data_IF_971334718831
#
_entry.id   IF_971334718831
#
_cell.length_a   1.000
_cell.length_b   1.000
_cell.length_c   1.000
_cell.angle_alpha   90.00
_cell.angle_beta   90.00
_cell.angle_gamma   90.00
#
_symmetry.space_group_name_H-M   'P 1'
#
loop_
_entity.id
_entity.type
_entity.pdbx_description
1 polymer ?
#
# COMPACT_ATOMS: atom_id res chain seq x y z
N UNK A 1 2.20 -18.21 -13.36
CA UNK A 1 3.02 -17.00 -12.61
C UNK A 1 3.55 -15.72 -13.05
N UNK A 2 3.78 -16.02 -14.80
CA UNK A 2 3.79 -14.36 -15.42
C UNK A 2 2.71 -13.52 -15.18
N UNK A 3 1.42 -14.36 -15.79
CA UNK A 3 0.63 -12.91 -15.15
C UNK A 3 0.37 -12.24 -14.28
N UNK A 4 0.24 -13.24 -13.02
CA UNK A 4 0.24 -12.40 -11.75
C UNK A 4 1.29 -11.47 -11.62
N UNK A 5 2.59 -11.89 -11.75
CA UNK A 5 4.11 -11.04 -12.02
C UNK A 5 4.02 -9.78 -12.18
N UNK A 6 2.68 -9.87 -13.95
CA UNK A 6 2.80 -8.52 -14.48
C UNK A 6 1.83 -7.33 -13.68
N UNK A 7 0.70 -8.31 -13.36
CA UNK A 7 -0.57 -7.52 -12.96
C UNK A 7 0.35 -6.91 -11.56
N UNK A 8 1.20 -7.59 -10.78
CA UNK A 8 1.72 -7.31 -9.16
C UNK A 8 2.69 -5.97 -10.15
N UNK A 9 3.81 -6.19 -10.77
CA UNK A 9 4.49 -5.14 -11.21
C UNK A 9 3.76 -3.48 -11.60
N UNK A 10 2.86 -4.22 -11.92
CA UNK A 10 1.64 -3.24 -12.52
C UNK A 10 1.18 -2.03 -11.16
N UNK A 11 0.54 -2.72 -10.51
CA UNK A 11 -0.06 -2.19 -9.45
C UNK A 11 1.12 -1.33 -8.10
N UNK A 12 2.26 -2.54 -8.41
CA UNK A 12 3.45 -1.68 -7.23
C UNK A 12 3.51 -0.27 -8.31
N UNK A 13 3.99 -0.46 -9.28
CA UNK A 13 4.14 0.46 -10.07
C UNK A 13 3.26 1.94 -10.46
N UNK A 14 1.87 1.14 -10.55
CA UNK A 14 0.48 2.49 -10.64
C UNK A 14 0.89 2.98 -9.03
N UNK A 15 1.13 2.75 -7.76
CA UNK A 15 1.00 2.71 -6.22
C UNK A 15 2.43 4.01 -5.99
N UNK A 16 3.46 3.61 -6.41
CA UNK A 16 4.58 4.08 -6.58
C UNK A 16 4.61 5.53 -7.53
N UNK A 17 4.06 5.61 -8.57
CA UNK A 17 3.58 6.39 -9.60
C UNK A 17 2.87 7.63 -8.59
N UNK A 18 1.78 7.51 -8.35
CA UNK A 18 0.63 8.09 -8.29
C UNK A 18 1.28 8.61 -6.75
N UNK A 19 2.05 7.72 -5.87
CA UNK A 19 2.91 8.16 -4.55
C UNK A 19 3.55 10.15 -4.78
N UNK A 20 5.05 9.41 -6.67
CA UNK A 20 5.52 10.39 -6.70
C UNK A 20 4.69 11.16 -7.13
N UNK A 21 3.84 11.30 -8.21
CA UNK A 21 2.76 12.33 -8.63
C UNK A 21 2.26 13.21 -7.56
N UNK A 22 1.86 12.46 -6.84
CA UNK A 22 0.99 13.63 -5.54
C UNK A 22 2.20 14.30 -4.71
N UNK A 23 3.32 13.66 -5.05
CA UNK A 23 4.65 14.89 -4.07
C UNK A 23 4.81 15.37 -4.80
N UNK A 24 4.90 15.59 -6.19
CA UNK A 24 5.00 16.59 -7.39
C UNK A 24 3.97 17.70 -7.12
N UNK A 25 2.93 17.15 -7.31
CA UNK A 25 1.83 18.34 -7.35
C UNK A 25 2.12 19.14 -5.89
N UNK A 26 1.75 18.61 -4.74
CA UNK A 26 1.85 19.17 -3.36
C UNK A 26 3.34 20.13 -3.08
N UNK A 27 4.42 19.91 -3.60
CA UNK A 27 5.83 20.61 -3.66
C UNK A 27 5.80 21.60 -4.70
N UNK A 28 4.86 21.71 -5.68
CA UNK A 28 4.59 22.65 -6.78
C UNK A 28 3.90 23.53 -6.97
N UNK A 29 2.81 23.29 -5.49
CA UNK A 29 1.83 24.36 -5.40
C UNK A 29 0.80 24.36 -6.46
N UNK A 30 0.91 23.25 -7.30
CA UNK A 30 -0.45 22.83 -7.93
C UNK A 30 -1.96 22.34 -7.25
N UNK A 31 -1.67 22.02 -5.78
CA UNK A 31 -3.09 21.63 -5.30
C UNK A 31 -3.41 22.93 -4.57
N UNK A 32 -4.34 23.11 -4.09
CA UNK A 32 -5.33 24.28 -3.08
C UNK A 32 -4.94 23.50 -1.75
N UNK A 33 -4.70 24.89 -0.75
CA UNK A 33 -4.60 24.83 0.43
C UNK A 33 -6.38 24.18 1.41
N UNK A 34 -5.76 22.64 1.65
CA UNK A 34 -7.25 22.73 2.41
C UNK A 34 -8.16 23.64 3.38
N UNK A 35 -9.24 23.36 3.07
CA UNK A 35 -10.35 23.82 4.15
C UNK A 35 -9.92 23.55 5.83
N UNK A 36 -10.38 24.38 6.53
CA UNK A 36 -10.26 24.13 7.91
C UNK A 36 -10.85 23.16 8.46
N UNK A 37 -12.44 22.75 7.86
CA UNK A 37 -12.49 21.71 8.29
C UNK A 37 -12.50 20.55 7.96
N UNK A 38 -11.53 20.53 6.23
CA UNK A 38 -10.85 19.27 6.11
C UNK A 38 -9.54 18.99 6.90
N UNK A 39 -8.99 19.75 7.40
CA UNK A 39 -8.12 19.97 8.02
C UNK A 39 -7.83 19.35 9.26
N UNK A 40 -8.93 19.79 10.09
CA UNK A 40 -9.40 18.60 11.23
C UNK A 40 -9.87 17.48 11.20
N UNK A 41 -10.44 16.88 10.01
CA UNK A 41 -10.36 15.47 9.72
C UNK A 41 -9.54 14.85 9.12
N UNK A 42 -8.73 15.55 8.56
CA UNK A 42 -7.03 14.52 8.02
C UNK A 42 -6.46 14.38 9.32
N UNK A 43 -6.13 14.93 10.21
CA UNK A 43 -5.78 13.69 11.35
C UNK A 43 -6.46 12.56 11.69
N UNK A 44 -7.68 12.51 11.74
CA UNK A 44 -8.34 10.99 11.89
C UNK A 44 -7.84 10.34 10.91
N UNK A 45 -7.98 10.84 9.44
CA UNK A 45 -6.91 10.24 7.96
C UNK A 45 -5.87 9.67 8.83
N UNK A 46 -5.07 10.26 9.28
CA UNK A 46 -3.76 9.57 9.43
C UNK A 46 -3.69 8.73 10.48
N UNK A 47 -4.57 8.98 11.69
CA UNK A 47 -4.37 7.34 12.39
C UNK A 47 -5.08 6.33 11.97
N UNK A 48 -6.10 6.89 10.97
CA UNK A 48 -6.98 5.51 10.51
C UNK A 48 -5.69 5.00 9.59
N UNK A 49 -4.96 5.43 8.61
CA UNK A 49 -3.74 5.00 8.10
C UNK A 49 -2.67 4.49 8.71
N UNK A 50 -2.82 4.70 9.83
CA UNK A 50 -1.70 3.89 10.84
C UNK A 50 -2.21 2.86 11.82
N UNK A 51 -3.78 2.60 11.93
CA UNK A 51 -4.46 1.57 11.87
C UNK A 51 -4.20 0.77 10.78
N UNK A 52 -4.59 0.76 9.52
CA UNK A 52 -4.43 0.44 8.58
C UNK A 52 -3.59 -0.34 8.28
N UNK A 53 -2.19 0.45 8.51
CA UNK A 53 -1.04 0.02 8.20
C UNK A 53 -0.62 -1.47 9.40
N UNK A 54 -0.81 -1.16 10.43
CA UNK A 54 -0.63 -1.83 11.72
C UNK A 54 -1.26 -3.38 11.12
N UNK A 55 -2.80 -3.33 10.79
CA UNK A 55 -3.49 -4.32 10.41
C UNK A 55 -2.90 -5.05 8.99
N UNK A 56 -2.02 -4.29 7.83
CA UNK A 56 -1.63 -4.69 6.83
C UNK A 56 -0.83 -5.65 7.01
N UNK A 57 0.34 -4.93 8.13
CA UNK A 57 1.51 -5.79 8.33
C UNK A 57 1.21 -7.50 9.01
N UNK A 58 0.31 -7.42 9.75
CA UNK A 58 -0.11 -8.58 10.49
C UNK A 58 -0.67 -9.54 9.51
N UNK A 59 -1.69 -8.48 8.95
CA UNK A 59 -2.40 -9.29 8.09
C UNK A 59 -1.24 -10.07 7.08
N UNK A 60 -0.32 -9.18 6.72
CA UNK A 60 0.81 -10.33 5.56
C UNK A 60 1.63 -11.24 6.31
N UNK A 61 1.97 -11.02 7.72
CA UNK A 61 2.47 -12.31 8.36
C UNK A 61 1.41 -13.70 8.57
N UNK A 62 0.03 -13.27 8.92
CA UNK A 62 -0.94 -14.03 8.94
C UNK A 62 -0.84 -15.18 7.70
N UNK A 63 -0.89 -14.06 6.68
CA UNK A 63 -1.16 -15.31 4.99
C UNK A 63 0.17 -15.70 4.93
N UNK A 64 1.73 -15.12 4.98
CA UNK A 64 3.04 -15.56 5.00
C UNK A 64 2.81 -17.18 5.59
N UNK A 65 2.08 -16.93 7.05
CA UNK A 65 2.35 -18.50 7.86
C UNK A 65 1.40 -18.94 6.73
N UNK A 66 0.32 -19.05 6.00
CA UNK A 66 -1.02 -20.23 5.28
C UNK A 66 -0.32 -20.09 4.17
N UNK A 67 0.68 -19.43 3.28
CA UNK A 67 1.54 -19.78 2.39
C UNK A 67 2.14 -20.81 2.62
N UNK A 68 3.32 -20.70 3.45
CA UNK A 68 4.20 -21.97 4.07
C UNK A 68 3.66 -23.25 4.01
N UNK A 69 2.37 -22.60 4.76
CA UNK A 69 1.63 -24.22 5.26
C UNK A 69 0.90 -24.84 4.06
N UNK A 70 0.93 -24.17 2.58
CA UNK A 70 0.39 -24.63 1.96
C UNK A 70 0.79 -25.52 0.78
N UNK A 71 0.07 -27.41 0.84
CA UNK A 71 0.92 -27.75 -0.14
C UNK A 71 0.61 -28.12 -1.06
N UNK A 72 -0.27 -27.49 -2.09
CA UNK A 72 -0.13 -27.04 -3.22
C UNK A 72 -0.12 -25.75 -3.57
N UNK A 73 1.14 -25.26 -5.16
CA UNK A 73 1.22 -24.20 -5.71
C UNK A 73 -0.27 -22.96 -5.98
N UNK A 74 -1.34 -23.91 -6.70
CA UNK A 74 -1.97 -22.59 -6.46
C UNK A 74 -2.69 -22.23 -4.95
N UNK A 75 -2.45 -22.92 -3.97
CA UNK A 75 -2.77 -22.54 -2.56
C UNK A 75 -1.93 -21.30 -2.52
N UNK A 76 -0.56 -21.56 -2.33
CA UNK A 76 0.19 -20.30 -2.26
C UNK A 76 -0.22 -19.06 -3.02
N UNK A 77 -0.51 -19.33 -4.13
CA UNK A 77 -0.83 -17.63 -5.25
C UNK A 77 -2.08 -17.34 -4.52
N UNK A 78 -3.22 -17.98 -4.17
CA UNK A 78 -4.58 -17.52 -3.65
C UNK A 78 -4.11 -17.01 -2.91
N UNK A 79 -3.41 -17.35 -1.04
CA UNK A 79 -2.77 -16.38 -0.30
C UNK A 79 -1.91 -15.39 -0.14
N UNK A 80 -1.22 -15.52 -1.12
CA UNK A 80 -0.19 -14.29 -1.79
C UNK A 80 -0.86 -13.28 -2.15
N UNK A 81 -1.92 -13.54 -3.32
CA UNK A 81 -2.98 -12.50 -3.38
C UNK A 81 -4.04 -11.93 -2.86
N UNK A 82 -4.49 -12.47 -1.64
CA UNK A 82 -5.16 -11.75 -0.90
C UNK A 82 -4.12 -11.07 0.19
N UNK A 83 -3.17 -11.90 0.73
CA UNK A 83 -2.02 -11.02 1.73
C UNK A 83 -1.58 -9.57 1.59
N UNK A 84 -1.50 -9.53 0.37
CA UNK A 84 -1.18 -8.13 -0.59
C UNK A 84 -2.23 -6.82 -0.75
N UNK A 85 -3.34 -7.15 -0.25
CA UNK A 85 -4.79 -6.17 -0.70
C UNK A 85 -4.89 -4.96 0.43
N UNK A 86 -4.34 -5.27 1.56
CA UNK A 86 -3.80 -4.54 2.63
C UNK A 86 -2.79 -3.40 2.57
N UNK A 87 -2.21 -3.92 2.14
CA UNK A 87 -0.54 -3.75 1.80
C UNK A 87 -1.23 -1.81 0.55
N UNK A 88 -1.58 -2.85 -0.03
CA UNK A 88 -1.88 -1.90 -1.23
C UNK A 88 -3.06 -0.55 -0.69
N UNK A 89 -3.77 -1.04 -0.08
CA UNK A 89 -5.33 0.02 0.78
C UNK A 89 -4.27 0.66 1.40
N UNK A 90 -3.19 0.61 2.28
CA UNK A 90 -2.90 1.54 2.96
C UNK A 90 -2.06 2.38 2.27
N UNK A 91 -1.27 2.01 1.41
CA UNK A 91 -0.44 3.33 0.54
C UNK A 91 -1.28 3.99 -0.37
N UNK A 92 -2.53 3.38 -0.80
CA UNK A 92 -3.59 3.93 -1.13
C UNK A 92 -3.90 5.26 -0.42
N UNK A 93 -4.60 4.80 0.66
CA UNK A 93 -4.80 5.97 1.85
C UNK A 93 -3.83 6.90 2.20
N UNK A 94 -2.52 6.40 2.43
CA UNK A 94 -1.92 7.74 2.73
C UNK A 94 -1.63 8.24 2.04
N UNK A 95 -1.32 7.96 0.63
CA UNK A 95 -1.07 9.55 -0.34
C UNK A 95 -2.48 10.01 -0.61
N UNK A 96 -3.52 9.61 -1.00
CA UNK A 96 -5.02 10.18 -0.63
C UNK A 96 -4.73 11.20 0.32
N UNK A 97 -4.39 11.12 1.55
CA UNK A 97 -4.64 11.91 2.82
C UNK A 97 -3.57 12.69 2.59
N UNK A 98 -2.15 12.78 1.85
CA UNK A 98 -1.64 13.76 1.77
C UNK A 98 -1.82 14.24 0.55
N UNK A 99 -2.12 14.02 -0.68
CA UNK A 99 -3.03 14.84 -1.92
C UNK A 99 -3.87 15.47 -0.78
N UNK A 100 -4.95 15.18 -0.18
CA UNK A 100 -5.83 16.39 0.59
C UNK A 100 -5.31 17.16 1.52
N UNK A 101 -4.05 17.52 1.56
CA UNK A 101 -3.43 18.37 2.38
C UNK A 101 -2.91 17.83 3.24
N UNK A 102 -2.88 16.21 3.91
CA UNK A 102 -2.48 16.10 5.00
C UNK A 102 -1.09 16.02 5.32
N UNK A 103 -0.37 15.71 6.16
CA UNK A 103 0.81 15.30 6.43
C UNK A 103 1.92 14.96 5.69
N UNK A 104 3.15 15.44 5.29
CA UNK A 104 3.81 13.48 4.58
C UNK A 104 3.87 12.57 5.06
N UNK A 105 3.91 12.99 6.46
CA UNK A 105 4.37 11.86 7.19
C UNK A 105 3.01 10.65 6.93
N UNK A 106 1.95 11.04 6.61
CA UNK A 106 0.37 9.86 5.91
C UNK A 106 0.97 9.11 5.12
N UNK A 107 1.54 9.78 3.63
CA UNK A 107 1.97 9.06 2.85
C UNK A 107 3.22 7.98 2.96
N UNK A 108 3.93 8.68 3.63
CA UNK A 108 5.66 8.21 3.65
C UNK A 108 5.16 6.67 4.89
N UNK A 109 4.30 6.83 5.81
CA UNK A 109 3.81 5.56 6.40
C UNK A 109 3.42 4.36 5.36
N UNK A 110 2.29 4.67 4.76
CA UNK A 110 1.07 4.06 4.35
C UNK A 110 2.48 3.62 2.80
N UNK A 111 3.46 4.43 2.22
CA UNK A 111 4.11 3.86 1.53
C UNK A 111 5.44 2.93 1.89
N UNK A 112 5.64 2.99 3.27
CA UNK A 112 6.55 2.15 3.61
C UNK A 112 6.25 0.90 4.19
N UNK A 113 4.51 1.05 4.67
CA UNK A 113 4.09 -0.42 5.04
C UNK A 113 3.76 -1.23 4.11
N UNK A 114 3.67 -0.42 2.74
CA UNK A 114 3.04 -1.21 1.58
C UNK A 114 4.28 -2.26 1.25
N UNK A 115 5.95 -1.06 1.50
CA UNK A 115 6.73 -2.17 0.81
C UNK A 115 7.45 -3.08 2.12
N UNK A 116 7.43 -2.81 3.09
CA UNK A 116 7.62 -3.82 4.05
C UNK A 116 6.23 -5.20 3.71
N UNK A 117 5.18 -4.88 3.47
CA UNK A 117 4.01 -5.86 2.76
C UNK A 117 5.10 -6.78 1.80
N UNK A 118 5.27 -6.14 0.78
CA UNK A 118 5.90 -6.53 -0.19
C UNK A 118 7.26 -7.90 0.19
N UNK A 119 8.05 -6.90 0.69
CA UNK A 119 9.01 -7.68 1.54
C UNK A 119 8.69 -9.29 2.34
N UNK A 120 7.60 -9.21 3.04
CA UNK A 120 7.19 -10.15 3.76
C UNK A 120 6.62 -11.29 2.99
N UNK A 121 5.76 -10.71 2.19
CA UNK A 121 4.79 -11.43 0.95
C UNK A 121 5.78 -11.19 -0.31
N UNK A 122 6.63 -12.38 -0.99
CA UNK A 122 7.25 -12.18 -1.83
C UNK A 122 6.70 -12.31 -3.31
N UNK A 123 7.39 -11.28 -4.79
CA UNK A 123 6.49 -11.80 -5.85
C UNK A 123 6.94 -12.92 -6.61
N UNK A 124 5.90 -13.83 -7.15
CA UNK A 124 6.39 -15.13 -7.23
C UNK A 124 7.06 -14.65 -8.85
N UNK A 125 8.26 -15.50 -8.61
CA UNK A 125 9.25 -15.24 -10.04
C UNK A 125 8.39 -16.11 -11.11
N UNK A 126 7.90 -15.75 -12.11
CA UNK A 126 8.01 -16.55 -13.38
C UNK A 126 9.39 -17.90 -13.26
N UNK A 127 8.79 -18.80 -13.23
CA UNK A 127 9.87 -20.22 -14.01
C UNK A 127 10.16 -19.78 -15.42
N UNK A 128 11.98 -20.14 -15.51
CA UNK A 128 12.95 -19.48 -16.58
C UNK A 128 12.67 -20.59 -17.44
#
# INVERSE_FOLDING_TARGET
MRQLFIIRLALVTGVLLFAGLTTWMRTSGQLPEPAEDLRANLVYFRYATWAVAAFALLWALFWKARAEAAMTESGVHRALIIGWAPGEATALLGTVTYFQGGEPASMAFGVLAFLVVLLILRIPAPPR
#
